data_IF_684554383045
#
_entry.id   IF_684554383045
#
_cell.length_a   1.000
_cell.length_b   1.000
_cell.length_c   1.000
_cell.angle_alpha   90.00
_cell.angle_beta   90.00
_cell.angle_gamma   90.00
#
_symmetry.space_group_name_H-M   'P 1'
#
loop_
_entity.id
_entity.type
_entity.pdbx_description
1 polymer ?
#
# COMPACT_ATOMS: atom_id res chain seq x y z
N UNK A 1 -10.26 23.48 -36.67
CA UNK A 1 -9.85 23.65 -35.19
C UNK A 1 -9.68 22.57 -34.63
N UNK A 2 -9.21 21.35 -34.27
CA UNK A 2 -8.42 20.86 -35.23
C UNK A 2 -6.94 21.01 -34.81
N UNK A 3 -6.58 21.15 -33.43
CA UNK A 3 -4.86 20.58 -33.79
C UNK A 3 -4.43 18.94 -32.72
N UNK A 4 -4.43 18.27 -33.52
CA UNK A 4 -3.31 17.21 -33.34
C UNK A 4 -3.43 16.19 -32.34
N UNK A 5 -3.50 15.45 -32.57
CA UNK A 5 -3.33 14.14 -31.89
C UNK A 5 -2.19 13.44 -32.55
N UNK A 6 -0.67 13.42 -32.80
CA UNK A 6 0.48 13.30 -33.33
C UNK A 6 0.34 11.60 -33.08
N UNK A 7 -0.04 10.72 -33.59
CA UNK A 7 0.17 9.61 -33.95
C UNK A 7 1.91 9.37 -33.92
N UNK A 8 2.38 8.89 -32.69
CA UNK A 8 3.80 7.79 -32.54
C UNK A 8 3.40 6.74 -32.34
N UNK A 9 3.62 6.15 -33.30
CA UNK A 9 4.18 5.21 -33.62
C UNK A 9 3.98 3.98 -32.21
N UNK A 10 3.42 3.20 -31.60
CA UNK A 10 3.25 2.53 -30.61
C UNK A 10 3.82 1.13 -31.43
N UNK A 11 5.14 1.25 -31.75
CA UNK A 11 6.00 0.02 -31.85
C UNK A 11 5.76 -0.80 -30.50
N UNK A 12 5.75 -2.22 -30.63
CA UNK A 12 5.75 -3.00 -29.81
C UNK A 12 6.56 -3.56 -30.09
N UNK A 13 7.39 -3.51 -28.97
CA UNK A 13 8.87 -4.34 -28.89
C UNK A 13 8.67 -5.56 -28.82
N UNK A 14 9.11 -6.08 -30.43
CA UNK A 14 9.48 -8.06 -30.22
C UNK A 14 10.72 -7.83 -29.28
N UNK A 15 10.24 -8.72 -28.34
CA UNK A 15 11.07 -9.98 -27.43
C UNK A 15 12.18 -8.38 -26.12
N UNK A 16 11.49 -8.64 -25.06
CA UNK A 16 11.95 -8.69 -23.76
C UNK A 16 13.37 -7.76 -23.77
N UNK A 17 12.75 -6.47 -23.31
CA UNK A 17 12.70 -5.51 -22.40
C UNK A 17 12.30 -4.54 -22.01
N UNK A 18 11.24 -4.01 -21.40
CA UNK A 18 11.20 -2.70 -21.64
C UNK A 18 10.97 -1.54 -20.20
N UNK A 19 11.88 -1.24 -19.98
CA UNK A 19 12.32 0.33 -19.33
C UNK A 19 11.58 1.55 -19.03
N UNK A 20 10.97 1.29 -17.63
CA UNK A 20 9.94 2.52 -17.55
C UNK A 20 10.86 3.85 -16.72
N UNK A 21 10.96 4.80 -16.75
CA UNK A 21 11.25 5.84 -16.28
C UNK A 21 10.47 6.50 -15.39
N UNK A 22 10.31 6.07 -13.78
CA UNK A 22 9.97 6.67 -12.88
C UNK A 22 10.30 7.70 -12.49
N UNK A 23 10.24 9.44 -12.32
CA UNK A 23 10.33 10.36 -12.08
C UNK A 23 10.00 10.30 -10.46
N UNK A 24 10.96 9.68 -9.88
CA UNK A 24 10.55 10.14 -8.07
C UNK A 24 11.44 11.51 -7.75
N UNK A 25 10.62 12.39 -7.10
CA UNK A 25 10.99 13.86 -6.99
C UNK A 25 12.32 13.92 -5.52
N UNK A 26 13.30 13.00 -5.98
CA UNK A 26 14.31 12.31 -5.33
C UNK A 26 15.60 12.74 -6.19
N UNK A 27 16.75 13.62 -5.93
CA UNK A 27 18.18 14.13 -6.69
C UNK A 27 18.46 12.66 -7.40
N UNK A 28 17.92 11.51 -7.39
CA UNK A 28 18.47 10.31 -7.83
C UNK A 28 17.19 9.66 -8.49
N UNK A 29 17.67 9.70 -10.30
CA UNK A 29 16.59 8.85 -10.87
C UNK A 29 16.97 7.65 -10.36
N UNK A 30 15.98 6.56 -10.15
CA UNK A 30 16.20 5.24 -9.65
C UNK A 30 15.34 5.11 -11.46
N UNK A 31 15.97 3.88 -12.31
CA UNK A 31 15.63 3.46 -14.13
C UNK A 31 14.59 1.69 -12.61
N UNK A 32 13.50 2.08 -13.09
CA UNK A 32 12.93 1.00 -12.78
C UNK A 32 12.69 -0.02 -13.90
N UNK A 33 13.07 -1.45 -14.30
CA UNK A 33 13.19 -2.60 -14.80
C UNK A 33 11.89 -3.34 -15.21
N UNK A 34 11.05 -3.38 -15.89
CA UNK A 34 9.99 -4.76 -15.68
C UNK A 34 10.78 -5.26 -16.42
N UNK A 35 10.92 -6.59 -14.93
CA UNK A 35 11.06 -7.74 -15.43
C UNK A 35 10.34 -9.24 -14.77
N UNK A 36 10.53 -10.11 -15.41
CA UNK A 36 10.31 -11.56 -15.14
C UNK A 36 11.00 -12.16 -14.08
N UNK A 37 10.40 -12.48 -13.21
CA UNK A 37 11.07 -13.32 -12.17
C UNK A 37 12.37 -13.97 -11.85
N UNK A 38 12.69 -14.70 -13.41
CA UNK A 38 13.86 -15.43 -13.93
C UNK A 38 15.03 -15.18 -13.94
N UNK A 39 15.23 -13.37 -13.69
CA UNK A 39 16.16 -12.84 -14.62
C UNK A 39 16.78 -12.67 -12.96
N UNK A 40 18.09 -12.78 -13.05
CA UNK A 40 19.12 -12.25 -12.29
C UNK A 40 19.03 -11.25 -11.33
N UNK A 41 18.93 -11.25 -9.93
CA UNK A 41 18.45 -9.54 -9.09
C UNK A 41 19.69 -8.62 -9.10
N UNK A 42 19.67 -7.54 -9.84
CA UNK A 42 20.95 -6.66 -9.86
C UNK A 42 20.41 -5.30 -8.73
N UNK A 43 21.51 -5.04 -7.83
CA UNK A 43 21.23 -3.91 -6.95
C UNK A 43 20.51 -2.90 -7.06
N UNK A 44 20.76 -2.18 -8.47
CA UNK A 44 20.40 -0.86 -8.85
C UNK A 44 19.51 -0.70 -9.42
N UNK A 45 18.36 -1.51 -9.31
CA UNK A 45 17.05 -1.29 -9.93
C UNK A 45 15.97 -1.71 -9.13
N UNK A 46 14.58 -0.81 -8.96
CA UNK A 46 13.81 -0.92 -8.29
C UNK A 46 12.93 -2.05 -9.63
N UNK A 47 12.42 -3.34 -8.99
CA UNK A 47 11.69 -3.81 -10.53
C UNK A 47 10.23 -3.75 -9.96
N UNK A 48 9.23 -3.48 -11.47
CA UNK A 48 8.08 -3.68 -11.24
C UNK A 48 7.78 -5.34 -12.00
N UNK A 49 7.36 -5.96 -11.38
CA UNK A 49 6.83 -7.03 -11.75
C UNK A 49 5.32 -7.08 -12.29
N UNK A 50 5.29 -7.64 -13.88
CA UNK A 50 3.95 -7.63 -14.35
C UNK A 50 3.74 -8.79 -14.13
N UNK A 51 2.41 -8.22 -13.05
CA UNK A 51 1.17 -9.16 -12.64
C UNK A 51 0.22 -9.78 -14.23
N UNK A 52 0.88 -10.93 -14.35
CA UNK A 52 0.12 -11.62 -16.12
C UNK A 52 -1.24 -12.35 -15.63
N UNK A 53 -1.01 -12.68 -14.60
CA UNK A 53 -1.90 -13.73 -14.37
C UNK A 53 -3.59 -13.28 -13.35
N UNK A 54 -4.64 -13.99 -14.01
CA UNK A 54 -5.79 -13.62 -13.02
C UNK A 54 -5.93 -13.73 -12.00
N UNK A 55 -5.00 -14.16 -11.38
CA UNK A 55 -5.26 -14.57 -9.51
C UNK A 55 -3.72 -13.95 -9.10
N UNK A 56 -4.08 -13.83 -7.99
CA UNK A 56 -2.70 -13.78 -6.86
C UNK A 56 -1.94 -14.52 -6.40
N UNK A 57 -0.91 -14.33 -7.06
CA UNK A 57 0.36 -15.39 -6.05
C UNK A 57 0.62 -15.00 -4.55
N UNK A 58 -0.38 -15.46 -3.55
CA UNK A 58 0.13 -15.77 -2.67
C UNK A 58 1.16 -16.09 -1.77
N UNK A 59 1.69 -17.20 -2.26
CA UNK A 59 2.94 -17.95 -1.42
C UNK A 59 4.12 -17.51 -2.37
N UNK A 60 4.44 -16.21 -3.55
CA UNK A 60 5.25 -15.22 -3.94
C UNK A 60 4.75 -14.43 -2.69
N UNK A 61 4.49 -13.92 -2.59
CA UNK A 61 4.16 -12.77 -1.70
C UNK A 61 4.33 -12.98 0.08
N UNK A 62 4.11 -14.23 0.69
CA UNK A 62 4.50 -14.46 1.93
C UNK A 62 6.14 -15.14 1.43
N UNK A 63 6.66 -15.63 0.74
CA UNK A 63 8.32 -15.48 0.35
C UNK A 63 9.02 -14.67 0.47
N UNK A 64 8.65 -13.17 -0.45
CA UNK A 64 9.15 -11.83 -0.16
C UNK A 64 9.18 -11.17 1.32
N UNK A 65 7.70 -11.85 2.11
CA UNK A 65 7.96 -11.30 3.17
C UNK A 65 8.38 -12.16 4.21
N UNK A 66 8.85 -13.14 4.04
CA UNK A 66 9.94 -13.97 4.80
C UNK A 66 10.96 -13.74 4.41
N UNK A 67 11.54 -13.84 3.21
CA UNK A 67 12.84 -13.14 2.87
C UNK A 67 13.21 -12.05 3.58
N UNK A 68 12.26 -10.80 3.29
CA UNK A 68 12.41 -9.37 4.51
C UNK A 68 13.25 -9.57 5.65
N UNK A 69 12.03 -10.53 6.56
CA UNK A 69 12.03 -10.62 7.44
C UNK A 69 13.24 -11.70 8.25
N UNK A 70 14.06 -12.51 7.30
CA UNK A 70 15.36 -13.79 7.77
C UNK A 70 16.51 -13.40 7.04
N UNK A 71 16.71 -12.28 6.07
CA UNK A 71 17.64 -11.85 5.72
C UNK A 71 17.96 -10.27 5.48
N UNK A 72 17.02 -9.75 5.80
CA UNK A 72 17.31 -7.96 5.38
C UNK A 72 17.91 -7.75 6.94
N UNK A 73 17.41 -8.58 7.90
CA UNK A 73 17.73 -7.96 9.44
C UNK A 73 17.64 -6.59 9.71
N UNK A 74 18.62 -5.87 10.56
CA UNK A 74 18.61 -4.81 10.90
C UNK A 74 18.14 -3.37 9.71
N UNK A 75 18.44 -3.65 8.40
CA UNK A 75 17.99 -2.95 7.18
C UNK A 75 16.86 -2.60 6.85
N UNK A 76 16.05 -3.98 7.01
CA UNK A 76 14.41 -3.48 7.11
C UNK A 76 13.32 -3.36 8.33
N UNK A 77 13.93 -3.81 9.54
CA UNK A 77 13.16 -4.18 10.67
C UNK A 77 13.08 -2.74 11.36
N UNK A 78 14.05 -2.36 11.56
CA UNK A 78 14.42 -1.17 12.38
C UNK A 78 15.30 0.19 11.89
N UNK A 79 14.57 0.87 10.84
CA UNK A 79 15.24 1.98 10.32
C UNK A 79 15.31 3.17 11.40
N UNK A 80 16.76 3.27 11.34
CA UNK A 80 17.36 4.67 12.18
C UNK A 80 16.29 5.58 12.28
N UNK A 81 15.75 6.06 11.22
CA UNK A 81 14.55 6.68 10.90
C UNK A 81 13.29 6.96 12.24
N UNK A 82 13.18 5.31 12.00
CA UNK A 82 11.22 5.29 12.53
C UNK A 82 11.55 5.19 14.38
N UNK A 83 10.80 5.67 14.78
CA UNK A 83 10.93 5.86 16.08
C UNK A 83 10.15 4.72 16.44
N UNK A 84 10.74 3.98 17.69
CA UNK A 84 10.69 2.78 18.09
C UNK A 84 9.04 3.02 18.95
N UNK A 85 8.53 4.11 19.24
CA UNK A 85 7.37 4.02 19.58
C UNK A 85 6.73 4.39 18.68
N UNK A 86 4.89 3.54 18.60
CA UNK A 86 4.28 3.83 17.95
C UNK A 86 3.62 5.02 18.30
N UNK A 87 2.96 5.73 17.61
CA UNK A 87 1.70 6.85 17.77
C UNK A 87 0.50 6.53 18.61
N UNK A 88 0.76 7.35 19.67
CA UNK A 88 -0.81 7.16 20.51
C UNK A 88 -2.04 6.98 20.25
N UNK A 89 -2.55 7.62 18.84
CA UNK A 89 -3.61 7.51 18.27
C UNK A 89 -3.50 7.02 17.13
N UNK A 90 -2.34 6.06 16.88
CA UNK A 90 -2.53 5.00 16.02
C UNK A 90 -4.12 3.80 15.59
N UNK A 91 -4.50 3.94 14.63
CA UNK A 91 -5.63 3.05 14.28
C UNK A 91 -5.27 1.98 13.78
N UNK A 92 -5.70 0.75 13.48
CA UNK A 92 -5.77 -0.01 12.39
C UNK A 92 -6.90 -1.09 12.44
N UNK A 93 -7.04 -1.51 11.23
CA UNK A 93 -8.36 -2.57 11.03
C UNK A 93 -7.94 -3.37 11.17
N UNK A 94 -8.56 -4.41 12.31
CA UNK A 94 -8.77 -6.02 13.03
C UNK A 94 -9.24 -6.79 11.46
N UNK A 95 -8.65 -7.26 10.91
CA UNK A 95 -9.06 -8.07 9.90
C UNK A 95 -9.44 -9.16 10.38
N UNK A 96 -9.69 -9.79 11.32
CA UNK A 96 -10.42 -10.91 12.18
C UNK A 96 -11.53 -10.73 12.82
N UNK A 97 -11.94 -9.16 13.34
CA UNK A 97 -13.44 -8.38 13.49
C UNK A 97 -13.67 -7.63 12.28
N UNK A 98 -13.29 -7.35 11.52
CA UNK A 98 -13.29 -6.35 10.45
C UNK A 98 -13.70 -4.71 11.05
N UNK A 99 -12.81 -4.38 11.96
CA UNK A 99 -13.42 -3.25 13.14
C UNK A 99 -12.53 -2.64 13.05
N UNK A 100 -12.20 -1.35 13.22
CA UNK A 100 -11.25 0.02 13.12
C UNK A 100 -11.27 -0.16 14.70
N UNK A 101 -9.55 -0.25 15.33
CA UNK A 101 -9.43 -0.39 16.57
C UNK A 101 -8.37 0.38 16.81
N UNK A 102 -7.95 0.84 18.02
CA UNK A 102 -6.17 1.53 18.22
C UNK A 102 -5.64 0.32 18.33
N UNK A 103 -4.51 0.55 17.79
CA UNK A 103 -3.44 -0.04 17.69
C UNK A 103 -2.46 -0.24 18.95
N UNK A 104 -2.24 -1.29 18.72
CA UNK A 104 -1.84 -2.46 20.06
C UNK A 104 -0.08 -2.18 20.13
N UNK A 105 0.79 -1.73 21.30
CA UNK A 105 2.29 -2.08 21.29
C UNK A 105 3.08 -2.50 20.30
N UNK A 106 2.36 -4.08 19.86
CA UNK A 106 3.04 -4.81 19.08
C UNK A 106 2.66 -4.96 17.93
N UNK A 107 1.57 -4.17 17.37
CA UNK A 107 0.94 -4.79 16.30
C UNK A 107 1.72 -4.70 15.00
N UNK A 108 1.94 -5.22 14.55
CA UNK A 108 2.42 -5.70 13.25
C UNK A 108 1.25 -5.65 12.10
N UNK A 109 1.06 -4.15 11.38
CA UNK A 109 -0.02 -4.20 10.73
C UNK A 109 0.97 -3.73 8.91
N UNK A 110 -0.27 -4.18 7.91
CA UNK A 110 0.32 -3.63 6.83
C UNK A 110 -0.37 -2.40 6.19
N UNK A 111 0.43 -1.22 5.41
CA UNK A 111 -0.24 -0.13 5.22
C UNK A 111 -0.73 -0.33 3.70
N UNK A 112 -1.61 -0.21 3.54
CA UNK A 112 -2.54 0.25 2.03
C UNK A 112 -2.50 2.09 1.54
N UNK A 113 -1.60 2.13 0.98
CA UNK A 113 -1.56 3.45 -0.32
C UNK A 113 -1.97 2.98 -1.37
N UNK A 114 -3.37 3.94 -1.87
CA UNK A 114 -3.85 3.95 -2.54
C UNK A 114 -4.42 5.37 -3.19
N UNK A 115 -4.70 5.20 -4.23
CA UNK A 115 -5.51 6.45 -5.00
C UNK A 115 -7.04 6.35 -4.53
N UNK A 116 -7.54 7.34 -4.03
CA UNK A 116 -8.87 6.93 -3.92
C UNK A 116 -9.66 6.96 -5.46
N UNK A 117 -10.27 5.98 -5.85
CA UNK A 117 -11.36 6.13 -7.00
C UNK A 117 -12.52 6.49 -6.48
N UNK A 118 -13.20 7.41 -7.11
CA UNK A 118 -14.98 7.61 -6.88
C UNK A 118 -14.84 7.80 -5.39
N UNK A 119 -16.04 7.66 -5.03
CA UNK A 119 -16.79 7.89 -3.48
C UNK A 119 -16.26 6.66 -2.64
N UNK A 120 -15.72 7.51 -1.26
CA UNK A 120 -15.00 6.55 -0.60
C UNK A 120 -15.69 5.97 0.63
N UNK A 121 -15.93 4.73 1.69
CA UNK A 121 -16.29 5.21 2.88
C UNK A 121 -15.22 5.60 3.56
N UNK A 122 -15.63 6.75 4.26
CA UNK A 122 -14.53 7.44 5.08
C UNK A 122 -15.17 7.66 6.74
N UNK A 123 -14.74 7.15 7.50
CA UNK A 123 -14.93 7.36 8.95
C UNK A 123 -14.99 8.91 9.62
N UNK A 124 -15.76 8.94 10.07
CA UNK A 124 -16.17 10.68 10.77
C UNK A 124 -15.98 10.62 12.48
N UNK A 125 -15.89 11.50 12.99
CA UNK A 125 -14.98 11.93 14.42
C UNK A 125 -16.21 11.45 15.28
N UNK A 126 -17.57 11.28 14.57
CA UNK A 126 -17.83 10.54 15.47
C UNK A 126 -18.16 8.67 16.01
N UNK A 127 -17.95 8.22 14.60
CA UNK A 127 -17.39 6.81 14.70
C UNK A 127 -15.56 6.73 15.42
N UNK A 128 -14.84 7.40 15.03
CA UNK A 128 -13.55 7.71 15.66
C UNK A 128 -13.76 7.30 16.91
N UNK A 129 -14.34 8.43 17.70
CA UNK A 129 -14.86 8.51 19.44
C UNK A 129 -15.07 7.09 19.64
N UNK A 130 -15.89 6.37 19.05
CA UNK A 130 -16.38 5.30 19.33
C UNK A 130 -15.93 3.60 19.06
N UNK A 131 -14.52 3.81 18.99
CA UNK A 131 -13.76 2.17 18.99
C UNK A 131 -14.11 1.22 19.81
N UNK A 132 -14.32 0.00 19.35
CA UNK A 132 -14.25 -0.17 18.35
C UNK A 132 -15.17 0.07 17.07
N UNK A 133 -14.96 0.01 16.07
CA UNK A 133 -16.14 0.01 14.87
C UNK A 133 -15.96 -0.98 13.84
N UNK A 134 -16.82 -1.59 13.65
CA UNK A 134 -17.18 -2.53 12.81
C UNK A 134 -17.39 -1.27 11.24
N UNK A 135 -16.46 -2.20 9.99
CA UNK A 135 -17.06 -1.56 8.80
C UNK A 135 -18.31 -2.20 8.33
N UNK A 136 -18.81 -1.22 7.67
CA UNK A 136 -19.67 -1.77 6.68
C UNK A 136 -19.66 -2.88 5.51
N UNK A 137 -20.45 -3.56 5.51
CA UNK A 137 -20.56 -4.53 4.31
C UNK A 137 -20.24 -3.47 2.78
N UNK A 138 -19.65 -4.49 1.92
CA UNK A 138 -20.13 -3.94 0.38
C UNK A 138 -21.35 -3.89 -0.04
N UNK A 139 -22.17 -2.87 -0.92
CA UNK A 139 -20.74 -2.06 -1.73
C UNK A 139 -20.18 -0.74 -1.28
N UNK A 140 -21.13 -0.46 -0.05
CA UNK A 140 -20.63 0.75 0.61
C UNK A 140 -19.28 0.72 1.00
N UNK A 141 -18.43 -0.40 1.50
CA UNK A 141 -17.18 -0.60 1.72
C UNK A 141 -16.41 -0.70 0.52
N UNK A 142 -15.46 -0.14 0.02
CA UNK A 142 -14.87 -0.30 -1.50
C UNK A 142 -14.29 -1.81 -1.92
N UNK A 143 -14.66 -2.42 -2.96
CA UNK A 143 -13.65 -3.48 -2.88
C UNK A 143 -12.55 -3.74 -3.01
N UNK A 144 -11.55 -2.74 -3.28
CA UNK A 144 -10.21 -2.66 -3.08
C UNK A 144 -10.00 -2.66 -1.41
N UNK A 145 -10.60 -2.42 -0.50
CA UNK A 145 -10.54 -2.21 0.81
C UNK A 145 -10.63 -3.66 1.20
N UNK A 146 -11.52 -3.98 0.42
CA UNK A 146 -12.47 -6.14 0.87
C UNK A 146 -11.11 -6.98 0.11
N UNK A 147 -10.55 -6.54 -1.12
CA UNK A 147 -9.36 -7.45 -1.67
C UNK A 147 -7.95 -7.47 -0.53
N UNK A 148 -7.61 -6.07 -0.19
CA UNK A 148 -6.61 -5.39 1.12
C UNK A 148 -6.72 -6.72 1.49
N UNK A 149 -7.83 -6.37 2.67
CA UNK A 149 -8.01 -6.91 4.17
C UNK A 149 -7.91 -9.08 3.76
N UNK A 150 -8.83 -9.17 2.74
CA UNK A 150 -8.56 -10.78 2.03
C UNK A 150 -7.14 -11.08 2.23
N UNK A 151 -6.54 -10.01 1.23
CA UNK A 151 -4.70 -10.72 0.87
C UNK A 151 -4.22 -10.59 2.24
N UNK A 152 -4.39 -9.70 3.21
CA UNK A 152 -3.55 -9.93 4.57
C UNK A 152 -3.71 -10.79 5.01
N UNK A 153 -5.07 -10.91 5.24
CA UNK A 153 -5.03 -12.36 5.72
C UNK A 153 -4.54 -13.75 5.61
N UNK A 154 -5.01 -13.47 4.17
CA UNK A 154 -3.79 -15.23 3.71
C UNK A 154 -2.07 -14.85 3.37
N UNK A 155 -1.65 -13.84 3.77
CA UNK A 155 -0.32 -13.75 4.03
C UNK A 155 0.08 -13.96 5.49
N UNK A 156 -0.73 -13.78 6.39
CA UNK A 156 -0.85 -13.76 7.77
C UNK A 156 -0.21 -12.45 8.31
N UNK A 157 -0.62 -11.35 8.03
CA UNK A 157 -0.39 -10.32 8.58
C UNK A 157 -2.60 -9.95 9.12
N UNK A 158 -2.40 -9.19 10.13
CA UNK A 158 -3.59 -9.29 10.84
C UNK A 158 -4.32 -8.22 11.30
N UNK A 159 -3.66 -7.26 10.68
CA UNK A 159 -3.88 -5.57 10.82
C UNK A 159 -3.53 -5.00 9.65
N UNK A 160 -5.02 -4.19 9.33
CA UNK A 160 -4.24 -2.88 8.06
C UNK A 160 -4.50 -1.66 8.52
N UNK A 161 -3.59 -1.34 7.92
CA UNK A 161 -3.87 0.59 8.02
C UNK A 161 -4.21 0.92 6.68
N UNK A 162 -5.12 1.86 6.56
CA UNK A 162 -5.85 2.58 5.54
C UNK A 162 -5.87 4.17 5.94
N UNK A 163 -5.37 5.20 5.02
CA UNK A 163 -5.64 6.46 5.31
C UNK A 163 -7.14 6.95 5.80
N UNK A 164 -8.07 6.34 4.72
CA UNK A 164 -9.36 6.62 4.68
C UNK A 164 -10.58 6.33 5.82
N UNK A 165 -9.64 5.13 6.42
CA UNK A 165 -10.52 4.25 7.71
C UNK A 165 -9.98 4.62 9.16
N UNK A 166 -8.16 4.86 8.64
CA UNK A 166 -7.40 5.22 10.13
C UNK A 166 -7.10 6.43 10.70
N UNK A 167 -7.20 7.64 9.87
CA UNK A 167 -7.60 9.11 9.84
C UNK A 167 -8.78 9.86 9.93
N UNK A 168 -9.07 10.67 11.05
CA UNK A 168 -10.11 11.34 10.50
C UNK A 168 -10.15 12.22 9.26
N UNK A 169 -10.75 12.42 8.29
CA UNK A 169 -11.07 12.83 7.06
C UNK A 169 -12.38 14.97 6.89
N UNK A 170 -12.31 14.78 7.94
CA UNK A 170 -13.03 16.04 8.80
C UNK A 170 -12.01 17.17 8.50
N UNK A 171 -12.19 18.43 7.85
CA UNK A 171 -11.66 19.23 8.15
C UNK A 171 -11.67 19.87 9.80
N UNK A 172 -10.66 19.20 10.81
CA UNK A 172 -10.37 19.26 12.04
C UNK A 172 -10.36 21.08 12.29
N UNK A 173 -11.02 22.18 12.83
CA UNK A 173 -10.69 23.16 13.60
C UNK A 173 -9.44 23.53 13.91
N UNK A 174 -8.51 22.47 14.02
CA UNK A 174 -7.27 22.17 13.87
C UNK A 174 -6.66 21.58 13.43
N UNK A 175 -5.52 21.64 12.83
CA UNK A 175 -4.82 20.90 11.66
C UNK A 175 -4.06 19.69 12.52
N UNK A 176 -5.02 18.38 11.56
CA UNK A 176 -4.24 17.05 12.00
C UNK A 176 -4.06 16.60 10.88
N UNK A 177 -4.08 17.84 9.35
CA UNK A 177 -3.47 17.31 7.95
C UNK A 177 -2.65 18.11 7.91
N UNK A 178 -1.65 18.53 8.76
CA UNK A 178 -0.12 18.90 8.32
C UNK A 178 0.73 17.74 8.70
N UNK A 179 0.81 16.29 8.44
CA UNK A 179 1.54 15.58 8.43
C UNK A 179 1.38 15.01 7.30
N UNK A 180 0.71 15.02 6.42
CA UNK A 180 0.76 14.71 4.60
C UNK A 180 1.72 15.61 3.65
N UNK A 181 2.77 16.04 3.60
CA UNK A 181 3.91 15.85 3.01
C UNK A 181 5.08 15.87 3.36
#
# INVERSE_FOLDING_TARGET
MEEKLRSNEIEVPQSGQVEARLNLDVSDFRICQICDDDLPIQSQWLRERRVTASKLDVSLFKNWLQTCCTKHGKHCEKPTWLSPKIPENLRVIDIRTRSVIKAQPDCIYAALSYVWGGPQYIINDAQMRKLPFCLPEPPVLSQTLVDAMALCHQIGIGYLWVDALCITQEPLVNDDKSFQL
#
